data_IF_807699768959
#
_entry.id   IF_807699768959
#
_cell.length_a   1.000
_cell.length_b   1.000
_cell.length_c   1.000
_cell.angle_alpha   90.00
_cell.angle_beta   90.00
_cell.angle_gamma   90.00
#
_symmetry.space_group_name_H-M   'P 1'
#
loop_
_entity.id
_entity.type
_entity.pdbx_description
1 polymer ?
#
# COMPACT_ATOMS: atom_id res chain seq x y z
N UNK A 1 18.93 14.93 -1.42
CA UNK A 1 18.49 15.96 -1.43
C UNK A 1 17.73 14.96 0.06
N UNK A 2 17.54 15.92 1.61
CA UNK A 2 17.21 14.94 2.97
C UNK A 2 15.52 14.65 2.63
N UNK A 3 15.07 13.58 3.63
CA UNK A 3 13.98 13.17 3.75
C UNK A 3 13.08 14.62 4.15
N UNK A 4 11.77 14.42 3.65
CA UNK A 4 10.68 15.68 3.89
C UNK A 4 9.81 15.03 4.09
N UNK A 5 8.59 15.75 5.26
CA UNK A 5 7.38 14.71 5.13
C UNK A 5 6.56 15.89 4.21
N UNK A 6 5.64 15.68 4.25
CA UNK A 6 4.40 16.13 3.15
C UNK A 6 4.73 16.13 1.81
N UNK A 7 5.41 15.60 1.63
CA UNK A 7 6.02 15.26 -0.33
C UNK A 7 5.61 14.24 -0.27
N UNK A 8 5.08 14.03 -1.97
CA UNK A 8 5.03 13.12 -3.04
C UNK A 8 5.97 13.54 -4.07
N UNK A 9 6.64 12.39 -4.87
CA UNK A 9 7.98 12.91 -5.16
C UNK A 9 7.58 11.42 -6.11
N UNK A 10 8.13 12.34 -7.58
CA UNK A 10 8.65 11.46 -8.87
C UNK A 10 9.42 10.43 -8.64
N UNK A 11 9.52 9.72 -8.57
CA UNK A 11 11.24 8.32 -8.63
C UNK A 11 10.63 7.07 -8.06
N UNK A 12 11.98 6.28 -8.20
CA UNK A 12 12.08 5.26 -7.84
C UNK A 12 11.84 5.11 -5.72
N UNK A 13 10.69 4.53 -5.59
CA UNK A 13 11.03 4.46 -3.68
C UNK A 13 12.27 3.85 -3.68
N UNK A 14 13.16 2.98 -4.14
CA UNK A 14 13.90 2.34 -3.53
C UNK A 14 15.12 3.82 -3.66
N UNK A 15 15.25 4.48 -4.39
CA UNK A 15 16.10 5.94 -4.45
C UNK A 15 16.04 6.55 -3.06
N UNK A 16 15.09 6.45 -2.57
CA UNK A 16 14.24 7.93 -1.32
C UNK A 16 13.96 7.25 -0.06
N UNK A 17 13.21 5.64 -0.15
CA UNK A 17 13.48 4.86 1.15
C UNK A 17 14.36 4.46 1.85
N UNK A 18 15.74 4.46 1.65
CA UNK A 18 16.86 4.30 2.75
C UNK A 18 17.57 5.92 3.15
N UNK A 19 16.65 7.03 2.61
CA UNK A 19 17.16 7.88 3.28
C UNK A 19 15.99 8.39 4.50
N UNK A 20 15.15 7.71 4.69
CA UNK A 20 14.27 7.50 6.08
C UNK A 20 14.72 7.54 7.04
N UNK A 21 14.32 8.01 7.95
CA UNK A 21 15.31 7.58 10.00
C UNK A 21 14.22 6.47 9.74
N UNK A 22 14.83 5.36 10.75
CA UNK A 22 14.70 4.15 11.43
C UNK A 22 12.96 4.64 11.70
N UNK A 23 12.16 3.91 12.27
CA UNK A 23 11.20 4.31 13.09
C UNK A 23 10.85 5.32 13.13
N UNK A 24 10.37 5.94 11.66
CA UNK A 24 10.20 7.52 11.59
C UNK A 24 7.81 7.28 11.08
N UNK A 25 7.90 6.14 10.23
CA UNK A 25 6.44 6.29 10.02
C UNK A 25 5.62 5.59 10.97
N UNK A 26 4.24 5.81 10.96
CA UNK A 26 3.46 5.25 11.93
C UNK A 26 2.69 4.21 11.19
N UNK A 27 2.40 4.59 9.69
CA UNK A 27 1.59 3.82 9.52
C UNK A 27 2.51 3.78 7.36
N UNK A 28 2.91 2.35 7.30
CA UNK A 28 3.22 2.32 5.85
C UNK A 28 2.13 1.52 5.28
N UNK A 29 0.87 2.51 4.57
CA UNK A 29 0.09 1.97 3.88
C UNK A 29 0.00 1.31 1.89
N UNK A 30 0.32 0.45 1.57
CA UNK A 30 0.41 0.85 0.10
C UNK A 30 -0.02 -0.52 -0.26
N UNK A 31 -0.09 -0.96 -1.88
CA UNK A 31 -0.42 -1.68 -3.02
C UNK A 31 0.89 -1.90 -3.73
N UNK A 32 2.00 -2.36 -3.34
CA UNK A 32 3.16 -2.72 -3.96
C UNK A 32 3.02 -3.16 -5.73
N UNK A 33 3.76 -3.04 -6.71
CA UNK A 33 3.37 -3.13 -8.42
C UNK A 33 3.07 -4.74 -8.46
N UNK A 34 2.02 -5.25 -8.83
CA UNK A 34 2.05 -6.38 -9.67
C UNK A 34 3.40 -7.07 -10.50
N UNK A 35 3.63 -8.01 -10.50
CA UNK A 35 4.44 -8.46 -11.92
C UNK A 35 4.10 -7.87 -13.40
N UNK A 36 2.82 -8.14 -13.11
CA UNK A 36 2.34 -7.49 -14.84
C UNK A 36 2.58 -5.43 -15.07
N UNK A 37 2.92 -5.16 -13.66
CA UNK A 37 3.51 -3.63 -13.81
C UNK A 37 4.88 -3.12 -13.61
N UNK A 38 5.20 -4.31 -13.41
CA UNK A 38 7.05 -4.40 -13.40
C UNK A 38 7.83 -4.88 -14.43
N UNK A 39 8.89 -4.90 -14.82
CA UNK A 39 10.06 -5.49 -16.19
C UNK A 39 10.08 -7.31 -16.20
N UNK A 40 9.93 -7.13 -14.93
CA UNK A 40 10.25 -9.10 -14.62
C UNK A 40 9.24 -10.03 -15.21
N UNK A 41 9.52 -10.63 -15.96
CA UNK A 41 9.00 -11.62 -16.74
C UNK A 41 8.19 -12.66 -15.76
N UNK A 42 7.59 -13.48 -16.82
CA UNK A 42 6.70 -14.62 -16.47
C UNK A 42 7.87 -16.12 -16.23
N UNK A 43 8.69 -16.17 -16.59
CA UNK A 43 10.31 -17.00 -16.44
C UNK A 43 10.26 -16.90 -14.54
N UNK A 44 11.10 -18.21 -14.19
CA UNK A 44 11.02 -18.66 -13.30
C UNK A 44 12.07 -17.77 -12.36
N UNK A 45 13.64 -17.45 -13.59
CA UNK A 45 14.22 -16.16 -12.62
C UNK A 45 13.58 -14.62 -12.85
N UNK A 46 12.62 -14.47 -13.74
CA UNK A 46 11.56 -13.70 -13.26
C UNK A 46 10.51 -13.09 -12.38
N UNK A 47 10.06 -14.38 -12.26
CA UNK A 47 9.44 -14.38 -10.78
C UNK A 47 10.43 -14.27 -9.52
N UNK A 48 11.31 -15.30 -9.52
CA UNK A 48 12.31 -14.99 -8.29
C UNK A 48 12.74 -13.56 -8.22
N UNK A 49 13.24 -12.54 -9.40
CA UNK A 49 14.14 -11.61 -9.31
C UNK A 49 12.16 -10.05 -8.56
N UNK A 50 11.23 -10.79 -8.95
CA UNK A 50 10.05 -10.26 -8.69
C UNK A 50 9.88 -10.47 -7.06
N UNK A 51 10.20 -11.61 -6.58
CA UNK A 51 9.84 -11.62 -4.63
C UNK A 51 11.34 -11.30 -4.27
N UNK A 52 12.34 -11.28 -4.84
CA UNK A 52 13.57 -10.27 -4.44
C UNK A 52 12.77 -8.66 -4.13
N UNK A 53 12.56 -8.50 -4.78
CA UNK A 53 11.96 -7.10 -4.75
C UNK A 53 10.61 -6.53 -4.01
N UNK A 54 9.74 -8.00 -3.64
CA UNK A 54 8.91 -7.86 -2.57
C UNK A 54 9.64 -8.18 -1.47
N UNK A 55 10.73 -8.65 -1.25
CA UNK A 55 11.84 -8.66 0.36
C UNK A 55 12.19 -7.06 0.18
N UNK A 56 13.00 -6.86 -0.80
CA UNK A 56 13.05 -5.65 -0.21
C UNK A 56 12.54 -4.55 0.00
N UNK A 57 11.30 -4.52 -0.66
CA UNK A 57 10.47 -3.23 -0.38
C UNK A 57 10.08 -3.74 1.44
N UNK A 58 9.65 -4.55 1.65
CA UNK A 58 9.36 -5.13 3.34
C UNK A 58 9.96 -4.63 3.74
N UNK A 59 11.69 -5.08 3.55
CA UNK A 59 12.85 -4.94 5.29
C UNK A 59 12.43 -3.16 5.37
N UNK A 60 12.53 -2.32 3.71
CA UNK A 60 12.72 -1.06 4.48
C UNK A 60 10.88 -0.50 4.95
N UNK A 61 9.71 -1.22 4.50
CA UNK A 61 8.68 -1.02 5.39
C UNK A 61 8.51 -1.60 7.08
N UNK A 62 9.92 -2.32 6.94
CA UNK A 62 9.62 -2.86 8.64
C UNK A 62 10.79 -1.98 9.38
N UNK A 63 11.83 -1.64 8.19
CA UNK A 63 13.12 -0.49 9.04
C UNK A 63 12.57 0.65 9.50
N UNK A 64 11.59 1.32 8.41
CA UNK A 64 10.84 3.00 8.87
C UNK A 64 9.60 2.74 9.65
N UNK A 65 9.10 1.76 9.68
CA UNK A 65 7.67 1.91 10.29
C UNK A 65 7.85 1.59 12.19
N UNK A 66 7.39 2.48 12.61
CA UNK A 66 7.58 2.55 14.41
C UNK A 66 7.19 1.45 14.78
N UNK A 67 7.76 1.29 15.77
CA UNK A 67 7.51 -0.52 16.72
C UNK A 67 5.76 -0.44 17.13
N UNK A 68 5.24 0.94 17.39
CA UNK A 68 3.93 0.85 17.78
C UNK A 68 3.16 0.98 16.37
N UNK A 69 3.34 1.11 15.54
CA UNK A 69 2.78 1.38 14.06
C UNK A 69 2.64 0.19 13.23
N UNK A 70 2.12 0.59 12.31
CA UNK A 70 1.64 -0.65 11.16
C UNK A 70 1.92 -0.74 9.95
N UNK A 71 2.44 -1.59 9.35
CA UNK A 71 2.49 -2.19 7.84
C UNK A 71 1.42 -2.60 7.35
N UNK A 72 0.66 -2.01 6.17
CA UNK A 72 -0.77 -2.38 5.54
C UNK A 72 -0.35 -2.76 4.20
N UNK A 73 -0.27 -3.92 3.61
CA UNK A 73 -0.14 -4.53 2.44
C UNK A 73 -1.61 -4.93 2.21
N UNK A 74 -2.25 -4.18 1.09
CA UNK A 74 -3.21 -4.91 0.24
C UNK A 74 -2.75 -5.25 -1.27
N UNK A 75 -3.30 -6.52 -1.24
CA UNK A 75 -2.27 -7.21 -2.31
C UNK A 75 -3.10 -8.25 -3.03
N UNK A 76 -3.29 -8.00 -4.36
CA UNK A 76 -3.60 -9.34 -5.16
C UNK A 76 -2.83 -10.77 -5.66
N UNK A 77 -3.30 -11.56 -5.51
CA UNK A 77 -2.49 -12.82 -6.20
C UNK A 77 -2.64 -12.61 -7.26
N UNK A 78 -1.52 -13.72 -8.71
CA UNK A 78 -2.01 -13.68 -9.90
C UNK A 78 -1.89 -15.41 -10.33
N UNK A 79 -2.78 -15.32 -11.36
CA UNK A 79 -2.15 -16.57 -12.41
C UNK A 79 -1.30 -16.31 -13.26
N UNK A 80 0.20 -17.24 -13.13
CA UNK A 80 0.98 -17.29 -13.77
C UNK A 80 1.56 -18.58 -14.10
N UNK A 81 1.50 -18.78 -15.59
CA UNK A 81 2.09 -20.36 -16.36
C UNK A 81 0.85 -21.69 -15.38
N UNK A 82 -0.49 -21.02 -15.41
CA UNK A 82 -1.15 -21.87 -14.86
C UNK A 82 -1.47 -22.52 -13.37
N UNK A 83 -0.27 -21.54 -12.48
CA UNK A 83 -0.22 -21.91 -11.28
C UNK A 83 -0.73 -20.79 -10.43
N UNK A 84 -0.99 -20.36 -9.32
CA UNK A 84 -1.31 -18.99 -8.11
C UNK A 84 -0.16 -18.75 -7.84
N UNK A 85 0.43 -17.54 -8.16
CA UNK A 85 1.88 -16.73 -7.74
C UNK A 85 1.15 -15.92 -6.55
N UNK A 86 1.30 -16.70 -5.02
CA UNK A 86 0.54 -15.83 -3.87
C UNK A 86 1.35 -15.16 -3.12
N UNK A 87 0.89 -13.63 -3.92
CA UNK A 87 1.94 -12.63 -3.22
C UNK A 87 1.92 -12.36 -2.04
N UNK A 88 0.45 -12.29 -1.77
CA UNK A 88 -0.11 -11.98 -0.27
C UNK A 88 0.75 -13.17 0.63
N UNK A 89 1.13 -14.45 0.55
CA UNK A 89 1.94 -15.06 1.13
C UNK A 89 2.87 -15.24 0.76
N UNK A 90 3.54 -14.56 0.36
CA UNK A 90 5.29 -13.99 0.43
C UNK A 90 5.66 -12.18 0.60
N UNK A 91 4.58 -11.96 0.35
CA UNK A 91 4.93 -10.16 2.00
C UNK A 91 5.04 -10.89 3.34
N UNK A 92 4.27 -11.99 3.31
CA UNK A 92 3.43 -12.36 4.48
C UNK A 92 4.70 -12.65 5.24
N UNK A 93 5.73 -13.66 4.39
CA UNK A 93 6.75 -14.33 5.20
C UNK A 93 7.72 -13.60 5.13
N UNK A 94 7.57 -12.55 4.43
CA UNK A 94 8.76 -11.55 4.37
C UNK A 94 8.90 -10.36 5.33
N UNK A 95 7.59 -9.84 5.43
CA UNK A 95 7.45 -9.39 7.30
C UNK A 95 7.74 -10.09 8.89
N UNK A 96 7.63 -11.26 8.16
CA UNK A 96 7.53 -12.38 9.67
C UNK A 96 9.17 -12.51 9.70
N UNK A 97 9.99 -12.50 8.80
CA UNK A 97 11.56 -12.50 8.82
C UNK A 97 12.13 -11.61 9.53
N UNK A 98 11.77 -10.17 9.49
CA UNK A 98 11.69 -9.01 9.72
C UNK A 98 11.34 -9.20 11.34
N UNK A 99 10.27 -9.93 11.77
CA UNK A 99 10.17 -9.72 13.19
C UNK A 99 8.73 -9.23 13.58
N UNK A 100 7.99 -9.02 12.49
CA UNK A 100 6.48 -8.57 12.18
C UNK A 100 5.61 -9.42 12.77
N UNK A 101 4.49 -9.11 13.17
CA UNK A 101 3.12 -10.10 13.18
C UNK A 101 2.19 -9.73 12.53
N UNK A 102 1.41 -10.74 12.11
CA UNK A 102 -0.07 -10.55 11.38
C UNK A 102 -0.99 -10.04 13.07
N UNK A 103 -1.16 -9.36 12.86
CA UNK A 103 -1.91 -8.41 13.18
C UNK A 103 -3.70 -8.28 13.27
N UNK A 104 -4.05 -8.70 11.73
CA UNK A 104 -5.55 -8.41 11.39
C UNK A 104 -5.10 -8.84 10.06
N UNK A 105 -6.28 -9.07 9.38
CA UNK A 105 -6.45 -9.98 8.14
C UNK A 105 -7.38 -9.69 7.48
N UNK A 106 -8.15 -9.15 6.35
CA UNK A 106 -9.26 -8.76 5.56
C UNK A 106 -8.97 -9.17 3.94
N UNK A 107 -10.41 -9.50 3.76
CA UNK A 107 -10.51 -9.33 2.17
C UNK A 107 -11.30 -7.91 1.46
N UNK A 108 -10.45 -7.18 1.04
CA UNK A 108 -11.04 -6.35 0.05
C UNK A 108 -10.81 -6.79 -0.94
N UNK A 109 -12.99 -6.52 -1.31
CA UNK A 109 -13.94 -6.73 -2.53
C UNK A 109 -13.61 -5.52 -3.50
N UNK A 110 -13.13 -6.22 -4.32
CA UNK A 110 -13.63 -4.85 -5.48
C UNK A 110 -14.51 -4.54 -6.04
N UNK A 111 -15.32 -3.60 -5.89
CA UNK A 111 -16.65 -3.32 -7.00
C UNK A 111 -18.12 -4.25 -6.29
N UNK A 112 -18.55 -4.90 -7.34
CA UNK A 112 -19.34 -6.24 -7.05
C UNK A 112 -18.55 -7.32 -6.88
N UNK A 113 -18.98 -8.29 -5.92
CA UNK A 113 -19.00 -9.96 -6.22
C UNK A 113 -19.29 -10.46 -7.61
N UNK A 114 -18.06 -10.01 -8.67
CA UNK A 114 -19.01 -10.56 -10.11
C UNK A 114 -18.19 -11.78 -10.31
N UNK A 115 -18.43 -11.60 -11.51
CA UNK A 115 -17.77 -13.36 -12.56
C UNK A 115 -15.81 -13.02 -12.58
N UNK A 116 -15.24 -13.70 -11.52
CA UNK A 116 -13.75 -13.76 -12.32
C UNK A 116 -13.22 -13.44 -13.35
N UNK A 117 -12.71 -12.76 -13.83
CA UNK A 117 -12.02 -13.21 -15.21
C UNK A 117 -11.01 -14.26 -14.85
N UNK A 118 -10.49 -14.61 -15.72
CA UNK A 118 -9.46 -16.23 -16.03
C UNK A 118 -8.67 -15.55 -15.24
N UNK A 119 -7.86 -14.64 -15.20
CA UNK A 119 -6.28 -14.09 -14.86
C UNK A 119 -6.33 -12.85 -13.63
N UNK A 120 -7.32 -12.25 -13.20
CA UNK A 120 -7.93 -11.07 -12.16
C UNK A 120 -9.00 -12.25 -11.10
N UNK A 121 -8.43 -11.67 -9.82
CA UNK A 121 -9.03 -11.67 -8.65
C UNK A 121 -10.07 -10.25 -8.53
N UNK A 122 -11.06 -10.73 -7.98
CA UNK A 122 -11.90 -9.75 -7.78
C UNK A 122 -12.01 -8.90 -6.48
N UNK A 123 -10.84 -9.69 -5.92
CA UNK A 123 -10.53 -8.89 -4.59
C UNK A 123 -8.90 -8.98 -4.08
N UNK A 124 -8.55 -7.83 -3.19
CA UNK A 124 -7.32 -7.96 -2.85
C UNK A 124 -7.11 -8.83 -1.09
N UNK A 125 -6.37 -9.53 -1.06
CA UNK A 125 -5.52 -9.71 0.07
C UNK A 125 -4.90 -8.26 1.14
N UNK A 126 -5.83 -8.22 2.21
CA UNK A 126 -4.88 -6.57 2.72
C UNK A 126 -4.43 -7.22 4.40
N UNK A 127 -2.93 -7.32 4.50
CA UNK A 127 -2.15 -7.72 5.73
C UNK A 127 -1.91 -6.48 6.53
N UNK A 128 -2.43 -6.46 7.75
CA UNK A 128 -1.71 -5.67 8.69
C UNK A 128 -0.92 -6.18 9.41
N UNK A 129 0.26 -6.02 9.83
CA UNK A 129 1.35 -6.04 10.27
C UNK A 129 1.89 -4.69 11.33
N UNK A 130 2.31 -5.24 12.46
CA UNK A 130 2.98 -4.60 13.39
C UNK A 130 4.18 -5.42 14.14
N UNK A 131 4.87 -4.78 15.18
CA UNK A 131 5.84 -5.06 16.16
C UNK A 131 4.83 -5.49 17.31
N UNK A 132 4.10 -3.94 17.99
CA UNK A 132 3.95 -4.24 19.10
C UNK A 132 2.40 -3.39 19.40
N UNK A 133 2.07 -2.97 18.11
CA UNK A 133 0.47 -1.91 18.03
C UNK A 133 -0.60 -2.40 18.31
N UNK A 134 -1.12 -1.91 18.90
CA UNK A 134 -2.68 -2.16 19.01
C UNK A 134 -3.48 -1.36 18.34
N UNK A 135 -4.14 -1.84 17.78
CA UNK A 135 -5.45 -1.23 16.90
C UNK A 135 -6.70 -1.34 17.86
N UNK A 136 -6.50 0.24 17.81
CA UNK A 136 -8.02 1.07 18.69
C UNK A 136 -9.06 1.01 17.60
N UNK A 137 -9.69 0.13 18.19
CA UNK A 137 -11.20 -0.20 17.06
C UNK A 137 -12.13 0.47 17.37
N UNK A 138 -12.23 1.91 16.37
CA UNK A 138 -12.88 2.66 15.98
C UNK A 138 -14.06 2.09 14.56
N UNK A 139 -15.48 1.65 15.37
CA UNK A 139 -16.77 1.83 14.55
C UNK A 139 -16.47 0.35 13.71
N UNK A 140 -16.41 0.44 12.69
CA UNK A 140 -16.78 -0.98 11.38
C UNK A 140 -15.30 -1.49 11.10
N UNK A 141 -13.94 -1.47 11.80
CA UNK A 141 -12.71 -2.26 12.12
C UNK A 141 -12.99 -3.50 12.14
N UNK A 142 -14.02 -4.21 12.73
CA UNK A 142 -14.48 -5.56 12.99
C UNK A 142 -14.77 -6.10 11.90
N UNK A 143 -15.07 -5.88 10.66
CA UNK A 143 -15.47 -6.43 9.53
C UNK A 143 -14.19 -7.17 8.79
N UNK A 144 -14.33 -8.54 8.22
CA UNK A 144 -13.00 -8.94 7.79
C UNK A 144 -13.38 -9.14 6.24
N UNK A 145 -14.25 -8.28 5.43
CA UNK A 145 -14.73 -8.08 4.85
C UNK A 145 -15.19 -6.85 4.17
N UNK A 146 -14.03 -6.26 3.24
CA UNK A 146 -14.61 -4.58 3.27
C UNK A 146 -14.91 -4.45 1.61
N UNK A 147 -16.12 -4.30 1.16
CA UNK A 147 -16.40 -3.73 0.23
C UNK A 147 -15.99 -2.38 -0.79
N UNK A 148 -15.07 -2.03 -1.34
CA UNK A 148 -14.03 -0.93 -2.14
C UNK A 148 -15.05 -0.56 -3.25
N UNK A 149 -15.67 0.48 -3.48
CA UNK A 149 -15.98 1.46 -4.72
C UNK A 149 -15.23 1.90 -5.21
N UNK A 150 -14.04 0.91 -6.19
CA UNK A 150 -13.00 1.96 -6.66
C UNK A 150 -13.17 2.35 -7.77
N UNK A 151 -12.84 3.71 -7.79
CA UNK A 151 -12.77 4.49 -9.40
C UNK A 151 -11.85 3.63 -9.93
N UNK A 152 -11.60 3.70 -11.22
CA UNK A 152 -11.27 3.99 -12.47
C UNK A 152 -9.98 5.03 -12.91
N UNK A 153 -8.80 5.57 -12.76
CA UNK A 153 -8.22 6.36 -13.44
C UNK A 153 -7.34 5.67 -14.13
N UNK A 154 -7.11 6.62 -15.48
CA UNK A 154 -6.22 6.09 -16.33
C UNK A 154 -6.39 4.49 -16.49
N UNK A 155 -7.88 4.17 -16.85
CA UNK A 155 -7.80 2.72 -17.03
C UNK A 155 -7.34 1.89 -15.81
N UNK A 156 -7.21 2.48 -14.89
CA UNK A 156 -6.17 1.20 -13.55
C UNK A 156 -7.50 1.70 -12.49
N UNK A 157 -7.83 0.63 -11.71
CA UNK A 157 -8.38 0.65 -10.23
C UNK A 157 -7.62 1.33 -9.37
N UNK A 158 -8.09 2.47 -9.04
CA UNK A 158 -7.76 3.12 -7.57
C UNK A 158 -9.10 2.41 -6.75
N UNK A 159 -7.89 2.98 -5.33
CA UNK A 159 -8.81 2.84 -4.29
C UNK A 159 -9.51 4.09 -3.78
N UNK A 160 -11.10 3.93 -3.08
CA UNK A 160 -11.75 5.20 -2.55
C UNK A 160 -10.99 5.65 -1.87
N UNK A 161 -11.45 6.82 -1.52
CA UNK A 161 -11.67 7.75 -0.41
C UNK A 161 -12.01 6.86 0.85
N UNK A 162 -13.14 6.41 0.94
CA UNK A 162 -13.55 6.04 1.44
C UNK A 162 -12.93 4.79 2.61
N UNK A 163 -12.30 3.98 1.63
CA UNK A 163 -11.24 2.94 2.39
C UNK A 163 -10.08 3.18 2.18
N UNK A 164 -9.07 4.31 1.89
CA UNK A 164 -7.83 4.64 2.30
C UNK A 164 -8.71 5.24 3.69
N UNK A 165 -9.46 6.01 4.10
CA UNK A 165 -9.86 6.73 4.97
C UNK A 165 -10.09 5.77 6.21
N UNK A 166 -10.59 4.60 6.35
CA UNK A 166 -11.10 3.49 6.79
C UNK A 166 -9.98 3.43 7.62
N UNK A 167 -8.56 2.70 6.43
CA UNK A 167 -7.67 2.00 7.06
C UNK A 167 -6.92 3.24 8.06
N UNK A 168 -6.84 4.55 7.27
CA UNK A 168 -6.28 5.43 8.36
C UNK A 168 -6.69 6.07 9.73
N UNK A 169 -7.77 5.98 9.62
CA UNK A 169 -8.66 6.17 10.64
C UNK A 169 -8.42 5.21 11.73
N UNK A 170 -8.62 4.26 11.55
CA UNK A 170 -8.49 3.04 12.42
C UNK A 170 -6.62 2.88 13.06
N UNK A 171 -5.95 3.02 12.33
CA UNK A 171 -4.58 2.49 12.69
C UNK A 171 -4.11 4.03 12.82
N UNK A 172 -4.13 5.08 12.80
CA UNK A 172 -3.35 6.40 13.00
C UNK A 172 -4.24 6.96 14.25
N UNK A 173 -3.17 7.89 14.68
CA UNK A 173 -4.05 8.98 15.66
C UNK A 173 -3.69 10.29 14.31
N UNK A 174 -4.27 11.70 15.04
CA UNK A 174 -4.05 13.13 14.32
C UNK A 174 -2.02 13.26 14.27
N UNK A 175 -1.98 14.06 13.35
CA UNK A 175 -0.14 14.59 13.70
C UNK A 175 0.67 12.85 12.72
N UNK A 176 -0.01 11.92 12.58
CA UNK A 176 0.69 10.27 12.44
C UNK A 176 1.32 10.49 10.87
N UNK A 177 2.87 10.08 10.80
CA UNK A 177 3.14 9.84 9.20
C UNK A 177 2.80 8.67 9.05
N UNK A 178 2.03 8.86 7.44
CA UNK A 178 1.30 8.15 6.62
C UNK A 178 2.35 7.79 5.13
N UNK A 179 2.41 6.90 5.38
CA UNK A 179 4.10 6.73 3.72
C UNK A 179 3.21 5.54 2.77
N UNK A 180 3.19 5.83 1.80
CA UNK A 180 3.22 5.10 0.10
C UNK A 180 3.92 5.18 -0.58
N UNK A 181 4.99 4.18 -0.17
CA UNK A 181 5.52 4.23 -1.43
C UNK A 181 5.67 4.17 -2.87
N UNK A 182 4.80 3.23 -3.29
CA UNK A 182 3.83 3.04 -4.49
C UNK A 182 2.85 3.85 -4.57
N UNK A 183 2.97 4.71 -5.05
CA UNK A 183 1.90 5.72 -4.24
C UNK A 183 0.70 6.13 -5.76
N UNK A 184 0.91 5.97 -6.56
CA UNK A 184 -0.04 6.29 -8.01
C UNK A 184 -0.52 7.03 -8.27
N UNK A 185 -1.33 7.50 -8.44
CA UNK A 185 -2.43 8.89 -8.27
C UNK A 185 -2.96 9.46 -7.14
N UNK A 186 -2.14 8.52 -5.70
CA UNK A 186 -1.88 9.15 -4.64
C UNK A 186 -3.39 9.23 -3.54
N UNK A 187 -4.23 8.40 -3.26
CA UNK A 187 -5.09 8.02 -2.88
C UNK A 187 -4.72 8.52 -1.53
N UNK A 188 -3.98 7.13 -0.87
CA UNK A 188 -3.10 6.95 0.67
C UNK A 188 -3.47 8.87 1.43
N UNK A 189 -1.98 9.18 0.43
CA UNK A 189 -1.45 10.41 0.16
C UNK A 189 -2.59 11.64 0.77
N UNK A 190 -3.56 11.65 -0.16
CA UNK A 190 -4.82 12.48 -0.12
C UNK A 190 -5.44 12.37 1.25
N UNK A 191 -5.90 11.18 1.40
CA UNK A 191 -6.31 10.51 2.51
C UNK A 191 -6.00 11.00 3.89
N UNK A 192 -4.55 10.71 4.27
CA UNK A 192 -3.63 10.97 5.41
C UNK A 192 -3.93 12.49 4.78
N UNK A 193 -3.39 13.71 4.83
CA UNK A 193 -3.64 14.79 4.02
C UNK A 193 -5.20 15.26 4.53
N UNK A 194 -6.30 14.93 3.84
CA UNK A 194 -7.20 15.31 4.42
C UNK A 194 -7.74 15.43 5.97
N UNK A 195 -7.25 14.28 6.80
CA UNK A 195 -7.62 13.60 7.78
C UNK A 195 -6.45 14.31 8.80
N UNK A 196 -5.59 14.96 8.69
CA UNK A 196 -4.82 15.85 9.80
C UNK A 196 -3.50 14.91 9.45
N UNK A 197 -3.09 13.84 9.20
CA UNK A 197 -1.93 13.01 9.28
C UNK A 197 -1.20 13.82 8.35
N UNK A 198 0.00 13.64 8.88
CA UNK A 198 1.36 14.09 7.13
C UNK A 198 1.55 12.68 6.34
N UNK A 199 2.16 13.47 5.42
CA UNK A 199 2.14 11.70 4.35
C UNK A 199 3.33 12.09 3.48
N UNK A 200 3.94 10.67 3.16
CA UNK A 200 5.08 10.83 1.74
C UNK A 200 5.05 9.90 1.47
N UNK A 201 5.35 9.97 0.20
CA UNK A 201 5.14 8.90 -1.23
C UNK A 201 5.73 9.21 -1.75
N UNK A 202 5.72 8.04 -3.20
CA UNK A 202 6.49 8.23 -4.42
C UNK A 202 6.27 7.70 -5.38
N UNK A 203 6.06 7.66 -6.90
CA UNK A 203 5.61 6.71 -7.99
C UNK A 203 6.69 7.43 -8.81
N UNK A 204 6.97 6.22 -9.49
CA UNK A 204 7.86 5.97 -11.03
C UNK A 204 7.01 6.38 -11.80
N UNK A 205 5.99 6.28 -12.30
CA UNK A 205 5.20 6.70 -13.62
C UNK A 205 5.52 7.66 -13.67
N UNK A 206 5.62 8.50 -14.21
CA UNK A 206 5.28 10.02 -15.05
C UNK A 206 3.80 10.16 -14.74
N UNK A 207 2.90 9.05 -16.01
CA UNK A 207 1.56 9.53 -15.92
C UNK A 207 0.76 9.31 -14.85
N UNK A 208 0.92 9.23 -13.82
CA UNK A 208 0.29 8.69 -12.31
C UNK A 208 0.54 10.02 -11.74
N UNK A 209 2.37 10.44 -11.70
CA UNK A 209 2.33 11.45 -10.61
C UNK A 209 1.94 13.15 -11.14
N UNK A 210 1.62 12.65 -12.14
CA UNK A 210 1.65 14.43 -13.11
C UNK A 210 0.02 14.81 -13.08
N UNK A 211 -0.68 14.36 -13.29
CA UNK A 211 -2.31 14.87 -13.31
C UNK A 211 -3.39 14.87 -12.42
N UNK A 212 -3.67 14.15 -11.86
CA UNK A 212 -4.89 13.81 -10.71
C UNK A 212 -4.50 14.62 -9.42
N UNK A 213 -3.56 14.32 -8.99
CA UNK A 213 -3.37 14.51 -7.47
C UNK A 213 -3.01 16.14 -7.59
N UNK A 214 -2.25 16.97 -8.39
CA UNK A 214 -2.60 18.23 -8.88
C UNK A 214 -3.75 19.14 -8.51
N UNK A 215 -5.16 17.94 -8.92
CA UNK A 215 -6.25 18.63 -9.15
C UNK A 215 -6.65 18.59 -7.61
N UNK A 216 -6.29 17.54 -7.02
CA UNK A 216 -6.48 17.67 -5.39
C UNK A 216 -5.98 18.45 -3.94
N UNK A 217 -4.79 18.73 -4.78
CA UNK A 217 -3.90 19.56 -4.12
C UNK A 217 -4.45 20.95 -4.24
N UNK A 218 -5.06 21.50 -5.32
CA UNK A 218 -6.09 22.71 -5.45
C UNK A 218 -7.32 22.64 -4.67
N UNK A 219 -7.82 22.24 -4.11
CA UNK A 219 -9.60 21.83 -4.01
C UNK A 219 -9.72 21.83 -2.61
N UNK A 220 -8.60 21.69 -1.63
CA UNK A 220 -8.70 21.12 -0.33
C UNK A 220 -8.71 23.02 0.00
N UNK A 221 -9.58 23.13 0.37
CA UNK A 221 -9.87 24.77 1.61
C UNK A 221 -8.80 24.31 2.34
N UNK A 222 -7.99 25.04 2.68
CA UNK A 222 -6.62 25.86 3.78
C UNK A 222 -7.09 25.98 4.90
#
# INVERSE_FOLDING_TARGET
>A
MSFKIDDYIKGDAFEYLPRMPDKCADLVFTSCPDLSQTEFDKTSDGIRSYQEFQKKATKEFARIVKTDGFVVICQTDRRVNGSILSNHMHYAKCLEEEGMHLKDYKIVVRNEVGKRDMYYFTFQHMLVYTYKGTITRKGDWLRDIYVDKQNKVLNQSVWSQDFCDYVIENLTNDGALVVDPFAGVGPVLWSAKRLGRHYWGAELEEKFYNDEFKQFRTTLPV
#
